data_IF_323442771703
#
_entry.id   IF_323442771703
#
_cell.length_a   1.000
_cell.length_b   1.000
_cell.length_c   1.000
_cell.angle_alpha   90.00
_cell.angle_beta   90.00
_cell.angle_gamma   90.00
#
_symmetry.space_group_name_H-M   'P 1'
#
loop_
_entity.id
_entity.type
_entity.pdbx_description
1 polymer ?
#
# COMPACT_ATOMS: atom_id res chain seq x y z
N UNK A 1 -3.40 -29.89 7.42
CA UNK A 1 -3.74 -29.03 6.29
C UNK A 1 -2.54 -28.30 5.48
N UNK A 2 -2.32 -27.84 4.35
CA UNK A 2 -1.70 -28.15 3.09
C UNK A 2 -0.40 -26.70 3.95
N UNK A 3 1.27 -27.13 3.52
CA UNK A 3 1.91 -25.93 3.97
C UNK A 3 1.50 -24.84 3.02
N UNK A 4 1.64 -23.54 3.81
CA UNK A 4 1.95 -22.12 3.33
C UNK A 4 3.42 -21.57 2.89
N UNK A 5 3.32 -21.65 1.87
CA UNK A 5 4.60 -21.02 1.28
C UNK A 5 4.18 -19.57 0.59
N UNK A 6 3.98 -18.44 1.61
CA UNK A 6 3.68 -16.82 0.69
C UNK A 6 5.49 -16.72 0.35
N UNK A 7 5.71 -15.73 -0.73
CA UNK A 7 6.68 -14.90 -1.62
C UNK A 7 6.09 -13.19 -1.65
N UNK A 8 7.22 -13.14 -1.16
CA UNK A 8 7.06 -11.47 -1.37
C UNK A 8 8.70 -11.08 -1.92
N UNK A 9 8.49 -9.76 -2.61
CA UNK A 9 9.53 -8.62 -2.95
C UNK A 9 10.82 -8.77 -1.61
N UNK A 10 10.36 -8.49 -0.43
CA UNK A 10 10.88 -8.16 0.88
C UNK A 10 10.17 -9.15 1.79
N UNK A 11 10.91 -10.12 2.65
CA UNK A 11 10.49 -10.58 3.98
C UNK A 11 10.64 -9.93 5.42
N UNK A 12 9.60 -9.92 6.28
CA UNK A 12 10.52 -9.08 7.42
C UNK A 12 10.90 -10.24 8.11
N UNK A 13 11.94 -10.96 8.46
CA UNK A 13 12.79 -11.71 9.16
C UNK A 13 12.70 -11.52 10.66
N UNK A 14 12.60 -12.18 11.71
CA UNK A 14 12.26 -11.91 13.12
C UNK A 14 13.34 -11.05 13.53
N UNK A 15 13.05 -9.88 14.54
CA UNK A 15 14.18 -9.31 14.59
C UNK A 15 14.57 -7.70 13.61
N UNK A 16 13.82 -7.63 12.83
CA UNK A 16 14.31 -6.48 12.05
C UNK A 16 12.89 -5.43 11.87
N UNK A 17 12.78 -4.43 13.05
CA UNK A 17 11.56 -3.61 12.66
C UNK A 17 10.82 -2.93 11.01
N UNK A 18 10.05 -3.87 10.97
CA UNK A 18 9.20 -3.57 9.43
C UNK A 18 7.94 -4.39 9.93
N UNK A 19 7.13 -3.34 11.11
CA UNK A 19 5.73 -3.40 11.05
C UNK A 19 4.82 -2.89 9.98
N UNK A 20 4.66 -3.28 8.69
CA UNK A 20 3.83 -2.73 8.13
C UNK A 20 2.55 -4.01 8.00
N UNK A 21 1.49 -3.17 7.27
CA UNK A 21 -0.06 -3.97 8.00
C UNK A 21 -0.21 -5.49 6.81
N UNK A 22 0.68 -5.89 6.17
CA UNK A 22 0.71 -6.84 4.78
C UNK A 22 1.76 -7.73 5.83
N UNK A 23 3.07 -7.24 6.12
CA UNK A 23 3.56 -8.53 7.13
C UNK A 23 2.94 -8.63 8.36
N UNK A 24 2.17 -7.87 8.84
CA UNK A 24 1.23 -8.81 10.25
C UNK A 24 0.74 -9.54 8.94
N UNK A 25 -0.41 -9.44 8.53
CA UNK A 25 -1.05 -9.97 7.76
C UNK A 25 -0.76 -11.48 7.57
N UNK A 26 0.51 -11.25 6.71
CA UNK A 26 1.18 -12.80 6.56
C UNK A 26 1.96 -13.31 7.34
N UNK A 27 2.40 -12.95 8.38
CA UNK A 27 2.92 -13.54 10.04
C UNK A 27 1.97 -14.31 10.36
N UNK A 28 0.55 -13.67 10.41
CA UNK A 28 -0.56 -14.12 10.88
C UNK A 28 -1.14 -15.45 10.51
N UNK A 29 -0.64 -15.47 9.28
CA UNK A 29 -1.36 -16.75 8.25
C UNK A 29 -0.31 -17.64 8.31
N UNK A 30 1.04 -17.61 8.62
CA UNK A 30 2.00 -18.67 8.64
C UNK A 30 2.59 -18.75 10.38
N UNK A 31 1.93 -18.10 10.94
CA UNK A 31 1.77 -18.70 12.20
C UNK A 31 0.27 -20.13 12.95
N UNK A 32 -0.84 -19.35 11.81
CA UNK A 32 -1.49 -20.26 12.33
C UNK A 32 -1.23 -21.62 11.26
N UNK A 33 -0.72 -21.75 10.59
CA UNK A 33 -0.39 -22.81 9.57
C UNK A 33 0.84 -23.69 9.31
N UNK A 34 1.73 -22.74 9.71
CA UNK A 34 3.12 -23.04 10.06
C UNK A 34 3.59 -22.92 8.25
N UNK A 35 4.83 -22.96 7.93
CA UNK A 35 5.19 -23.01 6.62
C UNK A 35 6.59 -21.79 6.21
N UNK A 36 6.45 -21.33 5.06
CA UNK A 36 8.01 -20.37 4.49
C UNK A 36 6.96 -19.22 3.95
N UNK A 37 8.31 -18.31 4.33
CA UNK A 37 8.46 -17.07 3.93
C UNK A 37 9.27 -16.96 2.57
N UNK A 38 9.29 -16.92 1.56
CA UNK A 38 10.49 -16.33 0.78
C UNK A 38 10.42 -14.83 -0.11
N UNK A 39 11.69 -14.87 0.23
CA UNK A 39 11.46 -13.52 -0.72
C UNK A 39 13.44 -12.83 -0.61
N UNK A 40 13.76 -11.17 -1.10
CA UNK A 40 15.22 -10.71 -0.64
C UNK A 40 14.99 -10.65 0.42
N UNK A 41 16.19 -10.39 1.02
CA UNK A 41 16.71 -10.49 2.00
C UNK A 41 16.76 -9.01 2.41
N UNK A 42 16.99 -8.34 1.34
CA UNK A 42 16.89 -6.82 1.26
C UNK A 42 18.22 -6.30 1.22
N UNK A 43 19.73 -7.38 1.32
CA UNK A 43 20.66 -6.99 0.96
C UNK A 43 21.55 -7.31 -0.46
N UNK A 44 22.38 -5.91 -0.96
CA UNK A 44 23.04 -6.15 -1.93
C UNK A 44 24.37 -6.79 -1.80
N UNK A 45 24.65 -7.66 -2.54
CA UNK A 45 25.91 -8.23 -2.13
C UNK A 45 27.33 -7.87 -3.51
N UNK A 46 28.19 -8.31 -3.08
CA UNK A 46 29.19 -7.95 -4.64
C UNK A 46 29.63 -8.80 -5.25
N UNK A 47 29.63 -10.17 -4.74
CA UNK A 47 30.31 -11.44 -5.11
C UNK A 47 28.94 -12.56 -5.51
N UNK A 48 28.26 -12.61 -6.07
CA UNK A 48 27.32 -13.84 -6.99
C UNK A 48 26.18 -13.02 -6.30
N UNK A 49 24.85 -13.98 -6.72
CA UNK A 49 23.17 -13.50 -6.41
C UNK A 49 22.72 -14.69 -6.13
N UNK A 50 21.90 -15.17 -5.57
CA UNK A 50 20.73 -16.08 -5.46
C UNK A 50 21.58 -17.17 -3.94
N UNK A 51 22.28 -16.84 -3.44
CA UNK A 51 22.71 -17.59 -1.49
C UNK A 51 21.67 -17.34 -0.64
N UNK A 52 21.15 -18.43 -0.80
CA UNK A 52 19.78 -18.43 -0.06
C UNK A 52 20.52 -19.01 1.84
N UNK A 53 19.91 -17.70 2.57
CA UNK A 53 20.22 -17.59 4.20
C UNK A 53 18.64 -18.05 4.72
N UNK A 54 18.09 -19.10 5.14
CA UNK A 54 17.30 -19.85 6.38
C UNK A 54 17.37 -19.73 8.02
N UNK A 55 16.10 -18.73 8.26
CA UNK A 55 16.31 -18.48 9.80
C UNK A 55 14.96 -18.87 10.29
N UNK A 56 14.66 -19.73 11.38
CA UNK A 56 13.39 -20.12 11.92
C UNK A 56 12.86 -19.47 12.98
N UNK A 57 11.58 -19.26 13.02
CA UNK A 57 10.80 -18.71 14.57
C UNK A 57 9.52 -19.61 14.33
N UNK A 58 9.59 -20.42 15.41
CA UNK A 58 8.60 -21.16 15.55
C UNK A 58 8.32 -22.37 14.03
N UNK A 59 7.34 -22.89 14.13
CA UNK A 59 7.04 -23.57 12.67
C UNK A 59 7.13 -23.10 11.38
N UNK A 60 7.92 -21.04 11.15
CA UNK A 60 8.00 -20.55 10.17
C UNK A 60 9.78 -20.57 9.42
N UNK A 61 9.51 -20.98 8.60
CA UNK A 61 11.12 -20.96 7.47
C UNK A 61 10.80 -19.24 6.49
N UNK A 62 11.83 -18.99 7.19
CA UNK A 62 12.39 -17.54 6.49
C UNK A 62 13.77 -17.98 5.56
N UNK A 63 13.14 -18.12 4.61
CA UNK A 63 14.31 -17.92 3.23
C UNK A 63 14.34 -17.19 2.91
N UNK A 64 15.23 -16.28 2.89
CA UNK A 64 15.69 -15.02 2.09
C UNK A 64 16.70 -15.29 0.91
N UNK A 65 17.31 -14.54 -0.38
CA UNK A 65 17.76 -14.80 -1.02
C UNK A 65 18.52 -13.29 -1.19
N UNK A 66 19.81 -13.01 -1.49
CA UNK A 66 20.63 -11.96 -1.91
C UNK A 66 20.49 -11.81 -3.48
N UNK A 67 20.67 -10.58 -4.19
CA UNK A 67 20.80 -9.84 -4.67
C UNK A 67 22.25 -8.92 -5.12
N UNK A 68 22.65 -9.23 -6.12
CA UNK A 68 23.71 -8.18 -6.74
C UNK A 68 23.04 -7.14 -6.71
N UNK A 69 24.21 -6.25 -7.11
CA UNK A 69 24.15 -4.51 -7.11
C UNK A 69 23.21 -4.01 -8.43
N UNK A 70 23.63 -4.77 -9.59
CA UNK A 70 23.32 -4.81 -10.70
C UNK A 70 21.68 -5.12 -11.29
N UNK A 71 21.61 -6.03 -9.97
CA UNK A 71 19.88 -7.12 -10.29
C UNK A 71 19.16 -5.99 -9.46
N UNK A 72 19.64 -5.72 -8.26
CA UNK A 72 19.06 -4.55 -7.54
C UNK A 72 18.45 -3.08 -8.62
N UNK A 73 19.71 -2.70 -9.03
CA UNK A 73 19.38 -1.71 -9.80
C UNK A 73 18.22 -2.21 -11.16
N UNK A 74 18.84 -2.96 -12.03
CA UNK A 74 17.67 -3.28 -13.17
C UNK A 74 16.26 -4.04 -12.53
N UNK A 75 16.46 -4.48 -11.63
CA UNK A 75 14.77 -5.28 -10.94
C UNK A 75 13.75 -4.08 -10.22
N UNK A 76 14.13 -3.85 -8.93
CA UNK A 76 14.03 -3.23 -7.61
C UNK A 76 14.27 -1.70 -8.52
N UNK A 77 15.13 -1.17 -8.58
CA UNK A 77 15.16 0.40 -9.05
C UNK A 77 14.49 0.55 -10.91
N UNK A 78 14.85 0.01 -11.23
CA UNK A 78 14.44 -0.13 -12.23
C UNK A 78 12.66 -0.17 -12.74
N UNK A 79 12.62 -1.55 -13.71
CA UNK A 79 11.76 -1.88 -14.01
C UNK A 79 10.61 -1.91 -12.91
N UNK A 80 10.78 -2.49 -11.80
CA UNK A 80 9.55 -2.58 -10.86
C UNK A 80 9.23 -0.98 -10.18
N UNK A 81 9.84 -0.22 -10.28
CA UNK A 81 9.56 1.12 -9.48
C UNK A 81 9.33 2.20 -10.20
N UNK A 82 10.41 2.03 -11.30
CA UNK A 82 10.68 3.06 -12.60
C UNK A 82 9.65 3.04 -13.70
N UNK A 83 8.93 1.55 -14.47
CA UNK A 83 8.15 0.96 -15.00
C UNK A 83 6.87 0.87 -14.52
N UNK A 84 6.86 -0.62 -13.51
CA UNK A 84 5.58 -0.68 -13.11
C UNK A 84 4.99 -0.23 -12.29
N UNK A 85 5.87 0.75 -10.64
CA UNK A 85 4.99 1.55 -10.27
C UNK A 85 4.24 2.39 -10.97
N UNK A 86 4.81 3.06 -11.74
CA UNK A 86 4.03 4.59 -11.89
C UNK A 86 3.34 3.92 -13.04
N UNK A 87 3.23 3.05 -13.52
CA UNK A 87 2.35 2.56 -14.51
C UNK A 87 1.01 2.14 -14.08
N UNK A 88 1.17 1.70 -13.34
CA UNK A 88 0.24 0.66 -12.22
C UNK A 88 -0.26 2.29 -11.34
N UNK A 89 0.05 2.75 -11.23
CA UNK A 89 -0.47 4.42 -10.37
C UNK A 89 -0.89 5.13 -11.62
N UNK A 90 -1.10 5.02 -12.41
CA UNK A 90 -1.97 6.16 -13.68
C UNK A 90 -1.52 7.33 -14.03
N UNK A 91 0.36 6.92 -13.72
CA UNK A 91 1.21 8.29 -14.08
C UNK A 91 2.21 7.64 -15.49
N UNK A 92 1.43 7.59 -16.29
CA UNK A 92 2.09 7.52 -17.55
C UNK A 92 3.21 7.87 -18.02
N UNK A 93 2.95 9.56 -17.67
CA UNK A 93 3.87 10.26 -17.76
C UNK A 93 5.69 10.44 -17.15
N UNK A 94 5.48 9.68 -16.04
CA UNK A 94 6.36 9.43 -15.26
C UNK A 94 7.01 7.86 -15.40
N UNK A 95 6.63 6.88 -16.33
CA UNK A 95 7.24 5.64 -16.87
C UNK A 95 8.14 5.53 -17.60
N UNK A 96 9.44 5.05 -16.78
CA UNK A 96 10.87 5.05 -17.31
C UNK A 96 10.86 3.39 -18.36
N UNK A 97 10.10 3.07 -19.17
CA UNK A 97 10.71 1.87 -20.20
C UNK A 97 12.25 1.63 -20.51
N UNK A 98 12.81 0.59 -20.08
CA UNK A 98 14.07 0.53 -20.60
C UNK A 98 14.05 -0.97 -20.87
N UNK A 99 14.52 -1.44 -21.92
CA UNK A 99 14.31 -2.81 -21.99
C UNK A 99 15.54 -3.72 -21.54
N UNK A 100 16.40 -2.80 -20.82
CA UNK A 100 17.36 -3.73 -19.88
C UNK A 100 17.39 -4.17 -19.03
N UNK A 101 16.80 -3.12 -18.43
CA UNK A 101 15.77 -3.04 -16.85
C UNK A 101 14.63 -4.62 -16.94
N UNK A 102 14.38 -4.18 -17.94
CA UNK A 102 12.86 -5.43 -18.49
C UNK A 102 13.70 -7.07 -18.39
N UNK A 103 14.91 -7.02 -18.95
CA UNK A 103 15.47 -8.81 -18.84
C UNK A 103 16.07 -8.55 -17.28
N UNK A 104 16.59 -7.73 -16.97
CA UNK A 104 16.84 -7.94 -15.20
C UNK A 104 15.76 -8.70 -14.46
N UNK A 105 14.62 -7.85 -15.15
CA UNK A 105 13.67 -7.86 -14.22
C UNK A 105 13.18 -9.46 -14.45
N UNK A 106 13.05 -10.10 -15.60
CA UNK A 106 12.79 -11.13 -15.79
C UNK A 106 13.64 -11.93 -15.16
N UNK A 107 15.16 -12.00 -15.55
CA UNK A 107 16.07 -12.70 -15.06
C UNK A 107 16.06 -12.66 -13.58
N UNK A 108 15.70 -12.14 -12.77
CA UNK A 108 15.77 -11.79 -11.34
C UNK A 108 14.45 -13.14 -10.62
N UNK A 109 13.30 -12.80 -11.44
CA UNK A 109 12.07 -13.76 -11.10
C UNK A 109 12.14 -15.28 -11.42
N UNK A 110 13.31 -15.10 -12.71
CA UNK A 110 13.98 -16.81 -12.92
C UNK A 110 14.91 -17.07 -11.72
N UNK A 111 15.68 -16.64 -11.19
CA UNK A 111 16.16 -16.76 -10.40
C UNK A 111 15.55 -16.90 -9.03
N UNK A 112 14.17 -16.46 -8.11
CA UNK A 112 13.66 -16.81 -7.35
C UNK A 112 13.20 -17.57 -7.86
N UNK A 113 12.60 -17.59 -9.00
CA UNK A 113 11.70 -19.74 -9.31
C UNK A 113 12.78 -20.87 -8.94
N UNK A 114 13.94 -20.53 -9.71
CA UNK A 114 15.12 -21.83 -9.29
C UNK A 114 15.30 -21.80 -8.33
N UNK A 115 15.19 -20.85 -7.03
CA UNK A 115 15.59 -21.17 -5.85
C UNK A 115 14.18 -21.81 -5.04
N UNK A 116 12.96 -21.30 -5.54
CA UNK A 116 12.33 -21.50 -5.11
C UNK A 116 11.41 -23.17 -5.05
N UNK A 117 11.80 -23.14 -6.74
CA UNK A 117 10.96 -24.13 -6.53
C UNK A 117 11.77 -25.82 -5.93
N UNK A 118 13.03 -26.03 -6.00
CA UNK A 118 13.50 -27.39 -5.12
C UNK A 118 12.94 -27.25 -3.34
N UNK A 119 12.65 -26.39 -3.20
CA UNK A 119 11.82 -26.23 -1.38
C UNK A 119 10.47 -26.25 -1.19
N UNK A 120 9.43 -26.22 -2.51
CA UNK A 120 8.29 -26.33 -2.79
C UNK A 120 7.99 -28.26 -2.72
N UNK A 121 6.78 -28.31 -1.90
CA UNK A 121 6.45 -30.03 -2.12
C UNK A 121 5.20 -29.93 -3.00
N UNK A 122 4.37 -30.84 -3.52
CA UNK A 122 3.58 -31.12 -4.23
C UNK A 122 1.80 -30.53 -3.62
N UNK A 123 1.88 -30.64 -2.32
CA UNK A 123 0.68 -30.14 -1.31
C UNK A 123 0.59 -28.53 -1.00
N UNK A 124 2.29 -28.23 -0.99
CA UNK A 124 2.13 -26.56 -0.90
C UNK A 124 0.93 -25.97 -1.39
N UNK A 125 0.50 -24.90 -0.84
CA UNK A 125 -0.43 -23.64 -1.09
C UNK A 125 1.00 -22.16 -0.80
N UNK A 126 1.42 -22.28 -2.69
CA UNK A 126 1.73 -20.86 -2.85
C UNK A 126 1.59 -19.80 -2.97
N UNK A 127 1.38 -18.48 -2.51
CA UNK A 127 0.72 -17.42 -2.57
C UNK A 127 2.34 -16.21 -2.26
N UNK A 128 1.76 -15.88 -3.90
CA UNK A 128 2.76 -14.61 -4.52
C UNK A 128 2.12 -13.30 -4.11
N UNK A 129 2.97 -12.62 -3.56
CA UNK A 129 2.48 -10.78 -3.72
C UNK A 129 3.36 -10.13 -4.08
N UNK A 130 2.32 -9.11 -4.92
CA UNK A 130 2.65 -7.78 -5.49
C UNK A 130 3.24 -7.76 -6.86
N UNK A 131 3.68 -6.52 -7.37
CA UNK A 131 3.70 -6.37 -9.12
C UNK A 131 5.23 -6.69 -9.07
N UNK A 132 6.33 -6.54 -7.95
CA UNK A 132 7.45 -7.40 -8.60
C UNK A 132 7.62 -8.77 -9.11
N UNK A 133 6.84 -9.29 -8.77
CA UNK A 133 6.70 -11.17 -8.69
C UNK A 133 5.50 -11.39 -10.08
N UNK A 134 5.51 -10.43 -10.85
CA UNK A 134 4.24 -11.19 -11.61
C UNK A 134 4.62 -12.20 -12.77
N UNK A 135 5.91 -13.05 -12.70
CA UNK A 135 6.17 -13.11 -13.83
C UNK A 135 6.59 -14.79 -12.81
N UNK A 136 6.53 -14.58 -11.85
CA UNK A 136 6.82 -15.86 -10.92
C UNK A 136 6.45 -16.98 -10.98
N UNK A 137 4.75 -17.10 -11.01
CA UNK A 137 3.98 -18.41 -11.81
C UNK A 137 4.18 -18.79 -12.42
N UNK A 138 4.27 -18.14 -14.11
CA UNK A 138 4.38 -19.24 -14.70
C UNK A 138 5.89 -19.51 -14.67
N UNK A 139 7.32 -18.74 -14.35
CA UNK A 139 8.36 -19.19 -14.16
C UNK A 139 8.78 -21.07 -13.36
N UNK A 140 7.46 -20.86 -12.21
CA UNK A 140 7.17 -21.99 -11.15
C UNK A 140 6.56 -23.42 -12.41
N UNK A 141 5.66 -22.65 -13.02
CA UNK A 141 5.00 -24.44 -13.77
C UNK A 141 5.75 -24.35 -15.03
N UNK A 142 6.80 -23.62 -15.55
CA UNK A 142 7.83 -23.69 -16.32
C UNK A 142 8.66 -24.82 -15.90
N UNK A 143 9.05 -25.20 -14.21
CA UNK A 143 9.72 -26.34 -13.16
C UNK A 143 9.13 -26.89 -13.04
N UNK A 144 7.92 -27.56 -13.54
CA UNK A 144 6.91 -28.37 -13.07
C UNK A 144 6.22 -28.62 -11.93
N UNK A 145 6.34 -27.31 -11.52
CA UNK A 145 5.42 -26.81 -9.98
C UNK A 145 3.80 -27.39 -10.48
N UNK A 146 3.25 -28.03 -9.64
CA UNK A 146 1.74 -28.47 -10.18
C UNK A 146 0.71 -28.02 -8.90
N UNK A 147 1.45 -27.75 -7.75
CA UNK A 147 0.73 -27.29 -6.73
C UNK A 147 0.10 -25.51 -6.26
N UNK A 148 -1.09 -25.58 -5.56
CA UNK A 148 -1.92 -24.57 -5.93
C UNK A 148 -1.23 -22.79 -6.14
N UNK A 149 -0.98 -22.28 -6.87
CA UNK A 149 -0.25 -20.70 -6.76
C UNK A 149 -1.36 -19.44 -6.72
N UNK A 150 -1.58 -18.75 -6.57
CA UNK A 150 -2.44 -17.41 -5.77
C UNK A 150 -1.28 -16.09 -5.92
N UNK A 151 -1.97 -15.34 -6.76
CA UNK A 151 -1.00 -13.97 -7.02
C UNK A 151 -2.44 -13.02 -6.30
N UNK A 152 -1.31 -11.76 -5.58
CA UNK A 152 -2.68 -11.23 -4.63
C UNK A 152 -1.78 -9.43 -5.39
N UNK A 153 -2.20 -8.68 -6.05
CA UNK A 153 -1.31 -7.51 -6.41
C UNK A 153 -2.02 -6.17 -5.30
N UNK A 154 -1.20 -5.55 -4.60
CA UNK A 154 -1.45 -4.81 -3.31
C UNK A 154 -1.66 -3.02 -4.11
N UNK A 155 -0.86 -2.80 -5.32
CA UNK A 155 -1.50 -1.50 -5.96
C UNK A 155 -2.44 -1.79 -7.31
N UNK A 156 -2.86 -0.27 -7.69
CA UNK A 156 -4.07 -0.27 -8.19
C UNK A 156 -3.67 -1.24 -9.66
N UNK A 157 -4.73 -1.64 -10.06
CA UNK A 157 -5.04 -2.29 -11.15
C UNK A 157 -5.46 -1.28 -12.89
N UNK A 158 -4.35 -0.93 -13.63
CA UNK A 158 -4.58 0.26 -14.51
C UNK A 158 -6.13 -0.29 -15.47
N UNK A 159 -6.21 0.25 -15.93
CA UNK A 159 -7.32 0.22 -17.28
C UNK A 159 -6.72 -0.56 -18.79
N UNK A 160 -7.09 -1.50 -19.11
CA UNK A 160 -6.51 -1.79 -20.42
C UNK A 160 -6.01 -0.92 -21.63
N UNK A 161 -6.36 0.09 -21.98
CA UNK A 161 -5.34 0.90 -22.87
C UNK A 161 -4.70 1.88 -22.08
N UNK A 162 -4.57 1.89 -20.48
CA UNK A 162 -2.95 2.31 -20.19
C UNK A 162 -1.78 0.76 -19.80
N UNK A 163 -2.54 -0.14 -19.71
CA UNK A 163 -1.51 -1.11 -19.50
C UNK A 163 -0.51 -1.33 -20.79
N UNK A 164 -1.58 -1.00 -22.08
CA UNK A 164 -1.02 -1.17 -23.81
C UNK A 164 -0.55 -0.42 -24.16
N UNK A 165 -0.42 1.01 -23.62
CA UNK A 165 0.96 2.05 -23.60
C UNK A 165 2.26 1.31 -23.18
N UNK A 166 2.56 0.85 -22.17
CA UNK A 166 3.88 0.01 -22.18
C UNK A 166 4.15 -1.13 -22.83
N UNK A 167 5.15 -0.86 -24.28
CA UNK A 167 6.00 -1.48 -24.46
C UNK A 167 5.71 -3.13 -24.46
N UNK A 168 5.84 -4.25 -24.89
CA UNK A 168 5.60 -5.71 -24.56
C UNK A 168 4.37 -6.25 -22.95
N UNK A 169 3.41 -5.50 -23.21
CA UNK A 169 3.10 -5.43 -21.88
C UNK A 169 2.10 -7.33 -21.99
N UNK A 170 1.63 -7.29 -23.12
CA UNK A 170 0.95 -9.01 -22.93
C UNK A 170 2.16 -10.04 -22.56
N UNK A 171 3.56 -9.66 -23.16
CA UNK A 171 4.54 -10.47 -22.36
C UNK A 171 4.28 -10.72 -20.26
N UNK A 172 4.37 -9.27 -20.17
CA UNK A 172 4.15 -9.54 -18.46
C UNK A 172 2.77 -9.40 -18.43
N UNK A 173 1.98 -9.37 -18.64
CA UNK A 173 0.42 -9.25 -17.78
C UNK A 173 -0.31 -10.61 -18.17
N UNK A 174 0.17 -11.38 -18.98
CA UNK A 174 -0.12 -13.12 -19.41
C UNK A 174 0.55 -13.91 -18.45
N UNK A 175 1.76 -13.02 -18.10
CA UNK A 175 1.95 -14.29 -17.10
C UNK A 175 1.04 -14.51 -15.47
N UNK A 176 0.06 -13.41 -15.81
CA UNK A 176 -0.85 -13.81 -14.66
C UNK A 176 -2.02 -14.96 -14.72
N UNK A 177 -2.42 -15.58 -16.09
CA UNK A 177 -2.88 -16.81 -16.44
C UNK A 177 -2.37 -17.91 -15.79
N UNK A 178 -0.95 -18.20 -15.49
CA UNK A 178 0.00 -19.54 -14.89
C UNK A 178 -0.97 -19.65 -13.59
N UNK A 179 -1.51 -18.69 -12.82
CA UNK A 179 -1.86 -18.66 -11.14
C UNK A 179 -2.99 -19.33 -11.46
N UNK A 180 -3.67 -20.15 -10.60
CA UNK A 180 -5.45 -20.35 -9.96
C UNK A 180 -5.75 -19.26 -9.72
N UNK A 181 -5.23 -18.20 -8.86
CA UNK A 181 -6.38 -17.21 -8.42
C UNK A 181 -5.45 -15.93 -8.28
N UNK A 182 -6.30 -14.53 -8.88
CA UNK A 182 -5.58 -13.20 -8.97
C UNK A 182 -6.52 -12.41 -8.06
N UNK A 183 -5.77 -12.61 -7.32
CA UNK A 183 -6.70 -11.06 -6.18
C UNK A 183 -5.79 -9.91 -6.73
N UNK A 184 -7.03 -8.93 -6.13
CA UNK A 184 -6.86 -7.47 -6.42
C UNK A 184 -7.60 -7.10 -4.88
N UNK A 185 -7.44 -5.60 -4.93
CA UNK A 185 -7.91 -4.22 -3.69
C UNK A 185 -9.33 -4.37 -4.15
N UNK A 186 -9.66 -3.80 -5.25
CA UNK A 186 -10.92 -3.69 -5.56
C UNK A 186 -11.74 -4.80 -6.62
N UNK A 187 -13.21 -4.68 -6.19
CA UNK A 187 -13.72 -5.34 -7.61
C UNK A 187 -13.47 -4.61 -9.45
N UNK A 188 -13.49 -2.73 -8.87
CA UNK A 188 -12.89 -2.16 -9.91
C UNK A 188 -11.47 -2.53 -10.61
N UNK A 189 -10.28 -3.02 -9.66
CA UNK A 189 -9.01 -3.26 -9.94
C UNK A 189 -9.46 -5.30 -10.71
N UNK A 190 -10.32 -6.03 -10.37
CA UNK A 190 -10.48 -7.29 -10.62
C UNK A 190 -11.26 -6.78 -12.58
N UNK A 191 -12.44 -6.44 -11.99
CA UNK A 191 -12.76 -5.77 -13.82
C UNK A 191 -11.87 -5.34 -14.52
N UNK A 192 -11.08 -4.49 -14.16
CA UNK A 192 -10.23 -4.04 -15.19
C UNK A 192 -9.13 -5.00 -15.74
N UNK A 193 -8.46 -6.07 -15.10
CA UNK A 193 -7.64 -7.45 -15.72
C UNK A 193 -9.02 -8.43 -16.34
N UNK A 194 -9.62 -8.15 -16.30
CA UNK A 194 -10.78 -8.92 -17.15
C UNK A 194 -11.03 -8.69 -18.39
N UNK A 195 -11.27 -7.01 -17.76
CA UNK A 195 -11.08 -6.10 -19.42
C UNK A 195 -9.77 -6.49 -20.10
N UNK A 196 -8.97 -6.09 -19.74
CA UNK A 196 -7.45 -6.29 -20.52
C UNK A 196 -7.41 -7.54 -21.04
N UNK A 197 -7.67 -8.98 -20.01
CA UNK A 197 -7.42 -10.11 -20.95
C UNK A 197 -8.86 -10.42 -21.74
N UNK A 198 -9.64 -9.84 -22.08
CA UNK A 198 -10.60 -9.70 -23.01
C UNK A 198 -10.28 -9.00 -24.52
N UNK A 199 -9.69 -7.88 -24.21
CA UNK A 199 -9.31 -6.84 -25.29
C UNK A 199 -7.74 -7.16 -25.82
N UNK A 200 -6.79 -7.29 -25.08
CA UNK A 200 -5.65 -7.71 -25.22
C UNK A 200 -5.15 -9.03 -24.98
N UNK A 201 -5.10 -9.55 -24.25
CA UNK A 201 -5.06 -10.44 -23.32
C UNK A 201 -5.05 -11.72 -23.99
N UNK A 202 -6.13 -11.77 -24.76
CA UNK A 202 -7.14 -13.33 -26.01
C UNK A 202 -7.38 -14.39 -25.29
N UNK A 203 -7.74 -13.41 -23.99
CA UNK A 203 -8.82 -14.88 -23.25
C UNK A 203 -9.94 -14.43 -23.11
N UNK A 204 -11.01 -14.78 -22.46
CA UNK A 204 -12.22 -14.50 -22.08
C UNK A 204 -13.19 -15.09 -20.80
N UNK A 205 -13.70 -14.59 -20.58
CA UNK A 205 -14.65 -14.60 -19.22
C UNK A 205 -15.98 -15.77 -19.60
N UNK A 206 -15.65 -16.90 -18.38
CA UNK A 206 -17.11 -17.62 -18.94
C UNK A 206 -17.93 -17.48 -17.95
N UNK A 207 -19.37 -18.15 -17.98
CA UNK A 207 -20.63 -17.93 -17.57
C UNK A 207 -20.84 -18.04 -16.14
N UNK A 208 -19.45 -18.64 -15.53
CA UNK A 208 -20.00 -19.22 -13.98
C UNK A 208 -18.61 -18.26 -13.42
N UNK A 209 -18.05 -16.96 -13.43
CA UNK A 209 -16.94 -16.22 -13.73
C UNK A 209 -15.72 -16.74 -13.53
N UNK A 210 -15.31 -17.58 -14.26
CA UNK A 210 -13.86 -18.28 -14.13
C UNK A 210 -13.45 -17.36 -15.70
N UNK A 211 -11.91 -17.12 -15.47
CA UNK A 211 -11.41 -17.05 -16.53
C UNK A 211 -10.84 -18.15 -17.47
N UNK A 212 -10.48 -17.40 -18.45
CA UNK A 212 -9.55 -19.20 -19.91
C UNK A 212 -9.14 -17.83 -20.18
N UNK A 213 -7.81 -18.39 -20.01
CA UNK A 213 -6.50 -18.14 -21.09
C UNK A 213 -6.28 -18.60 -22.42
N UNK A 214 -5.73 -17.62 -23.62
CA UNK A 214 -5.21 -18.38 -24.20
C UNK A 214 -4.36 -20.08 -24.69
N UNK A 215 -5.27 -20.83 -24.54
CA UNK A 215 -4.48 -22.33 -24.58
C UNK A 215 -5.19 -23.04 -23.74
N UNK A 216 -6.38 -22.61 -23.13
CA UNK A 216 -7.96 -23.27 -22.23
C UNK A 216 -7.20 -23.50 -20.88
N UNK A 217 -6.64 -22.85 -20.63
CA UNK A 217 -6.19 -23.13 -18.96
C UNK A 217 -6.76 -21.59 -18.28
N UNK A 218 -7.98 -22.47 -17.14
CA UNK A 218 -9.11 -21.88 -16.20
C UNK A 218 -8.12 -21.35 -15.03
N UNK A 219 -8.97 -20.29 -14.69
CA UNK A 219 -8.30 -19.63 -13.54
C UNK A 219 -9.44 -18.41 -12.92
N UNK A 220 -9.21 -18.38 -11.91
CA UNK A 220 -10.42 -17.24 -11.17
C UNK A 220 -9.68 -15.89 -11.05
N UNK A 221 -10.12 -14.74 -10.69
CA UNK A 221 -9.55 -13.16 -10.87
C UNK A 221 -10.87 -12.57 -9.61
N UNK A 222 -10.47 -11.98 -8.26
CA UNK A 222 -11.39 -11.32 -7.21
C UNK A 222 -10.90 -10.19 -6.48
N UNK A 223 -11.96 -9.91 -6.33
CA UNK A 223 -11.31 -8.73 -5.30
C UNK A 223 -11.60 -9.33 -3.53
N UNK A 224 -10.17 -8.72 -3.08
CA UNK A 224 -10.12 -9.34 -1.16
C UNK A 224 -9.29 -8.17 -0.71
N UNK A 225 -10.11 -7.15 -0.53
CA UNK A 225 -9.70 -5.81 0.18
C UNK A 225 -9.31 -6.35 1.70
N UNK A 226 -7.79 -5.66 1.44
CA UNK A 226 -6.97 -5.55 2.56
C UNK A 226 -7.17 -4.84 3.73
N UNK A 227 -7.36 -5.24 5.22
CA UNK A 227 -7.77 -4.97 6.02
C UNK A 227 -6.70 -4.81 7.05
N UNK A 228 -7.00 -4.29 8.24
CA UNK A 228 -5.71 -3.96 9.61
C UNK A 228 -6.12 -4.46 10.47
N UNK A 229 -5.16 -5.48 11.42
CA UNK A 229 -5.73 -5.38 12.78
C UNK A 229 -6.09 -4.55 13.50
N UNK A 230 -7.24 -4.03 13.71
CA UNK A 230 -8.10 -3.43 13.67
C UNK A 230 -8.17 -2.77 15.25
N UNK A 231 -8.43 -4.02 15.89
CA UNK A 231 -8.55 -4.47 17.44
C UNK A 231 -7.10 -4.08 18.46
N UNK A 232 -5.33 -4.73 17.79
CA UNK A 232 -4.50 -4.36 18.19
C UNK A 232 -4.50 -2.56 18.02
N UNK A 233 -4.88 -2.14 16.87
CA UNK A 233 -4.04 -0.37 16.09
C UNK A 233 -4.96 0.25 17.20
N UNK A 234 -6.46 0.10 17.36
CA UNK A 234 -6.97 0.90 18.85
C UNK A 234 -6.91 0.66 20.33
N UNK A 235 -5.95 -0.67 20.57
CA UNK A 235 -5.15 -0.79 21.95
C UNK A 235 -3.69 0.16 21.96
N UNK A 236 -2.95 -0.17 20.77
CA UNK A 236 -1.76 0.78 20.29
C UNK A 236 -2.15 1.95 21.00
N UNK A 237 -3.19 2.97 19.88
CA UNK A 237 -3.55 4.42 19.78
C UNK A 237 -3.73 4.85 21.39
N UNK A 238 -4.62 3.78 22.26
CA UNK A 238 -4.69 4.62 23.72
C UNK A 238 -3.71 4.45 24.63
N UNK A 239 -2.45 3.02 24.27
CA UNK A 239 -1.73 3.24 25.27
C UNK A 239 -0.43 4.00 25.00
N UNK A 240 -0.34 4.79 23.57
CA UNK A 240 0.31 5.49 22.69
C UNK A 240 0.00 7.19 23.33
N UNK A 241 -1.21 7.26 23.81
CA UNK A 241 -1.27 8.51 24.01
C UNK A 241 -0.82 8.91 25.18
N UNK A 242 -0.26 8.24 26.38
CA UNK A 242 0.74 8.09 27.51
C UNK A 242 2.34 8.68 26.78
N UNK A 243 2.74 8.44 26.16
CA UNK A 243 3.76 8.54 25.32
C UNK A 243 4.37 9.83 25.31
N UNK A 244 5.85 9.89 25.34
CA UNK A 244 6.60 11.23 25.62
C UNK A 244 6.44 12.59 24.40
N UNK A 245 6.08 11.58 23.13
CA UNK A 245 6.74 12.49 21.84
C UNK A 245 4.96 12.44 21.61
N UNK A 246 3.80 11.90 22.17
CA UNK A 246 2.10 12.27 22.01
C UNK A 246 2.14 13.49 23.40
N UNK A 247 2.25 13.30 23.81
CA UNK A 247 2.20 14.50 24.84
C UNK A 247 3.18 15.34 24.22
N UNK A 248 4.24 15.92 23.69
CA UNK A 248 4.71 16.76 23.24
C UNK A 248 4.33 17.74 22.23
N UNK A 249 3.84 16.84 21.15
CA UNK A 249 2.45 17.09 19.95
C UNK A 249 1.45 17.67 20.78
N UNK A 250 0.80 17.29 21.47
CA UNK A 250 -0.40 17.80 22.21
C UNK A 250 -0.27 18.96 22.54
N UNK A 251 0.87 19.20 23.36
CA UNK A 251 1.36 20.13 24.32
C UNK A 251 1.77 21.50 23.41
N UNK A 252 2.44 21.50 21.88
CA UNK A 252 2.67 21.99 21.27
C UNK A 252 1.70 22.83 19.97
N UNK A 253 0.53 22.02 20.31
CA UNK A 253 -0.68 22.66 20.02
C UNK A 253 -1.27 23.93 20.55
N UNK A 254 -1.42 23.63 21.75
CA UNK A 254 -2.19 24.91 22.65
C UNK A 254 -3.57 24.41 22.48
N UNK A 255 -4.70 25.71 21.69
CA UNK A 255 -5.66 25.58 21.70
C UNK A 255 -6.27 25.27 20.33
N UNK A 256 -5.07 24.55 19.59
CA UNK A 256 -5.25 24.16 18.25
C UNK A 256 -5.54 23.44 17.58
N UNK A 257 -6.45 22.32 16.80
CA UNK A 257 -6.59 21.16 16.55
C UNK A 257 -5.74 20.72 15.35
N UNK A 258 -5.55 19.50 15.43
CA UNK A 258 -4.60 18.68 14.43
C UNK A 258 -4.99 18.27 13.10
N UNK A 259 -4.61 18.43 12.39
CA UNK A 259 -4.77 17.53 10.97
C UNK A 259 -3.48 16.64 10.96
N UNK A 260 -3.73 15.75 10.29
CA UNK A 260 -2.50 14.47 10.09
C UNK A 260 -2.92 13.97 8.88
N UNK A 261 -0.95 14.02 8.53
CA UNK A 261 -1.05 13.08 6.51
C UNK A 261 0.25 12.57 7.09
N UNK A 262 0.39 10.85 6.70
CA UNK A 262 1.23 10.26 6.95
C UNK A 262 1.62 9.38 6.06
N UNK A 263 2.43 9.41 5.21
CA UNK A 263 2.72 8.55 4.01
C UNK A 263 4.70 8.88 3.17
N UNK A 264 4.80 7.29 2.92
CA UNK A 264 5.91 7.65 2.09
C UNK A 264 5.97 8.46 1.15
N UNK A 265 7.09 8.92 1.32
CA UNK A 265 7.32 10.21 0.17
C UNK A 265 7.36 9.39 -1.31
N UNK A 266 6.11 9.38 -1.87
CA UNK A 266 5.97 9.08 -2.98
C UNK A 266 5.28 9.76 -3.96
N UNK A 267 5.08 9.93 -5.26
CA UNK A 267 4.16 10.94 -6.22
C UNK A 267 2.72 10.16 -6.12
N UNK A 268 2.45 8.55 -6.43
CA UNK A 268 1.08 8.62 -5.93
C UNK A 268 0.23 9.09 -4.87
N UNK A 269 1.05 9.67 -3.81
CA UNK A 269 0.17 10.11 -2.65
C UNK A 269 -0.28 11.64 -2.86
N UNK A 270 -0.31 12.66 -3.55
CA UNK A 270 -0.56 13.24 -3.91
C UNK A 270 -0.31 14.70 -2.84
N UNK A 271 0.59 14.64 -2.35
CA UNK A 271 1.39 15.25 -1.40
C UNK A 271 1.33 16.97 -1.76
N UNK A 272 1.79 17.02 -3.05
CA UNK A 272 2.00 18.49 -3.40
C UNK A 272 0.40 19.08 -3.63
N UNK A 273 -0.32 18.32 -3.63
CA UNK A 273 -2.33 18.84 -3.89
C UNK A 273 -2.67 18.75 -2.37
N UNK A 274 -2.09 18.27 -1.83
CA UNK A 274 -2.63 17.91 -0.50
C UNK A 274 -2.11 19.45 0.44
N UNK A 275 -0.80 20.15 0.02
CA UNK A 275 0.05 20.62 0.68
C UNK A 275 -0.92 22.43 0.34
N UNK A 276 -1.04 21.95 -1.15
CA UNK A 276 -2.18 23.54 -2.06
C UNK A 276 -4.00 23.43 -1.42
N UNK A 277 -3.97 21.91 -1.24
CA UNK A 277 -5.47 21.97 -0.68
C UNK A 277 -5.33 22.32 0.58
N UNK A 278 -4.44 22.43 1.59
CA UNK A 278 -4.40 23.52 2.97
C UNK A 278 -4.10 24.42 3.15
N UNK A 279 -3.36 25.25 1.88
CA UNK A 279 -3.29 26.58 1.36
C UNK A 279 -4.57 27.17 1.43
N UNK A 280 -5.36 26.25 0.21
CA UNK A 280 -6.24 27.26 -0.59
C UNK A 280 -7.86 26.84 1.02
N UNK A 281 -7.43 25.90 1.64
CA UNK A 281 -8.10 26.12 3.01
C UNK A 281 -7.84 27.60 3.90
N UNK A 282 -7.08 27.67 3.66
CA UNK A 282 -6.69 29.09 4.68
C UNK A 282 -6.62 30.30 3.92
N UNK A 283 -7.02 30.63 2.75
CA UNK A 283 -7.34 31.33 1.84
C UNK A 283 -8.67 31.36 1.82
N UNK A 284 -9.38 30.12 2.32
CA UNK A 284 -10.98 30.55 1.57
C UNK A 284 -11.86 30.15 3.14
N UNK A 285 -11.21 30.09 3.97
CA UNK A 285 -11.89 30.01 5.53
C UNK A 285 -11.24 30.41 5.90
N UNK A 286 -10.83 32.12 6.03
CA UNK A 286 -9.95 32.81 6.68
C UNK A 286 -10.48 33.15 8.55
N UNK A 287 -11.72 32.88 8.74
CA UNK A 287 -12.65 32.54 10.28
C UNK A 287 -11.74 31.29 10.87
N UNK A 288 -11.39 30.05 10.16
CA UNK A 288 -10.85 29.02 11.05
C UNK A 288 -9.38 29.44 10.95
N UNK A 289 -8.58 29.69 10.39
CA UNK A 289 -7.05 30.67 10.49
C UNK A 289 -6.96 30.37 11.98
N UNK A 290 -5.52 29.80 12.30
CA UNK A 290 -4.88 29.58 13.12
C UNK A 290 -5.49 28.68 14.20
N UNK A 291 -6.39 27.91 13.84
CA UNK A 291 -7.82 27.01 14.61
C UNK A 291 -7.07 25.20 14.18
N UNK A 292 -6.06 25.22 13.38
CA UNK A 292 -5.97 24.30 12.78
C UNK A 292 -4.78 24.01 12.46
N UNK A 293 -3.44 23.31 13.19
CA UNK A 293 -2.04 23.09 12.63
C UNK A 293 -1.99 21.68 11.77
N UNK A 294 -1.33 21.90 10.60
CA UNK A 294 -1.08 20.47 9.52
C UNK A 294 0.41 20.25 9.85
N UNK A 295 0.34 18.42 10.24
CA UNK A 295 0.90 17.65 10.79
C UNK A 295 1.70 16.81 9.36
N UNK A 296 2.43 16.96 8.37
CA UNK A 296 2.72 15.75 7.55
C UNK A 296 3.89 15.39 7.99
N UNK A 297 3.64 13.70 7.89
CA UNK A 297 4.95 12.58 8.41
C UNK A 297 5.78 11.79 7.00
N UNK A 298 6.58 12.59 6.27
CA UNK A 298 6.96 12.24 4.98
C UNK A 298 8.01 11.39 5.46
N UNK A 299 8.00 10.01 5.48
CA UNK A 299 9.84 9.47 5.45
C UNK A 299 10.31 9.25 4.08
N UNK A 300 11.73 9.42 4.25
CA UNK A 300 12.33 9.35 3.06
C UNK A 300 12.21 8.02 2.44
N UNK A 301 11.56 7.75 1.59
CA UNK A 301 11.84 5.96 0.72
C UNK A 301 12.50 6.38 -0.94
N UNK A 302 13.30 5.38 -1.21
CA UNK A 302 13.68 5.26 -2.36
C UNK A 302 14.56 7.21 -2.70
N UNK A 303 15.32 7.27 -2.02
CA UNK A 303 15.92 8.26 -2.28
C UNK A 303 17.03 8.25 -3.39
N UNK A 304 17.57 6.97 -3.63
CA UNK A 304 18.40 7.39 -5.10
C UNK A 304 17.69 7.65 -6.33
N UNK A 305 16.41 7.49 -6.16
CA UNK A 305 15.23 7.46 -7.61
C UNK A 305 15.52 9.35 -7.75
N UNK A 306 15.67 9.44 -9.37
CA UNK A 306 15.32 11.00 -9.41
C UNK A 306 13.65 11.79 -9.15
N UNK A 307 12.76 11.22 -9.16
CA UNK A 307 11.85 11.40 -9.45
C UNK A 307 10.93 11.68 -7.82
N UNK A 308 11.60 11.15 -6.77
CA UNK A 308 11.61 11.32 -5.59
C UNK A 308 12.52 12.16 -4.80
N UNK A 309 13.45 12.63 -5.81
CA UNK A 309 14.52 13.47 -5.00
C UNK A 309 13.40 15.12 -5.33
N UNK A 310 12.65 15.04 -6.83
CA UNK A 310 12.02 16.12 -7.32
C UNK A 310 11.19 16.55 -6.62
N UNK A 311 10.42 15.35 -5.96
CA UNK A 311 9.38 15.70 -4.74
C UNK A 311 9.72 16.42 -3.78
N UNK A 312 10.36 15.74 -3.48
CA UNK A 312 10.99 16.13 -2.18
C UNK A 312 11.07 17.57 -2.05
N UNK A 313 12.06 18.31 -2.85
CA UNK A 313 12.74 19.87 -3.41
C UNK A 313 11.09 20.30 -3.47
N UNK A 314 10.13 20.15 -4.34
CA UNK A 314 8.63 20.63 -4.04
C UNK A 314 8.04 20.97 -3.15
N UNK A 315 8.00 19.68 -2.82
CA UNK A 315 7.33 19.76 -0.84
C UNK A 315 7.98 20.50 0.23
N UNK A 316 9.57 20.68 -0.24
CA UNK A 316 10.43 21.55 0.93
C UNK A 316 9.49 23.15 0.32
N UNK A 317 10.30 23.25 -0.92
CA UNK A 317 9.28 24.95 -1.12
C UNK A 317 7.48 25.04 -1.28
N UNK A 318 6.93 24.21 -1.52
CA UNK A 318 5.50 24.44 -1.19
C UNK A 318 5.48 24.84 0.33
N UNK A 319 5.55 23.81 1.21
CA UNK A 319 6.27 23.52 3.00
C UNK A 319 6.42 25.47 3.18
N UNK A 320 7.46 26.03 2.35
CA UNK A 320 7.99 26.94 2.59
C UNK A 320 6.87 28.33 2.84
N UNK A 321 6.54 27.79 1.12
CA UNK A 321 5.22 29.21 0.72
C UNK A 321 4.38 29.45 1.91
N UNK A 322 3.92 28.54 1.96
CA UNK A 322 2.69 28.19 2.86
C UNK A 322 2.96 29.20 4.20
N UNK A 323 4.07 28.62 4.72
CA UNK A 323 4.57 29.16 6.72
C UNK A 323 4.84 30.60 6.14
N UNK A 324 5.59 30.64 4.90
CA UNK A 324 6.35 32.18 4.89
C UNK A 324 5.22 33.32 4.31
N UNK A 325 3.76 32.26 4.01
CA UNK A 325 2.57 33.22 3.47
C UNK A 325 1.98 33.59 4.95
N UNK A 326 1.30 32.60 5.66
CA UNK A 326 0.21 32.26 6.55
C UNK A 326 0.82 32.62 8.16
N UNK A 327 2.19 31.82 8.45
CA UNK A 327 2.28 31.79 9.83
C UNK A 327 2.47 33.35 10.25
N UNK A 328 2.70 33.08 11.99
CA UNK A 328 2.31 34.10 12.84
C UNK A 328 3.53 33.66 14.06
N UNK A 329 3.76 34.57 14.50
CA UNK A 329 5.25 34.04 15.53
C UNK A 329 4.92 33.10 16.42
N UNK A 330 3.51 32.84 17.07
CA UNK A 330 3.30 31.56 17.85
C UNK A 330 2.63 30.65 16.66
N UNK A 331 2.65 30.23 15.69
CA UNK A 331 1.84 29.35 14.81
C UNK A 331 2.59 29.12 13.67
N UNK A 332 2.86 28.08 13.34
CA UNK A 332 3.76 27.21 12.31
C UNK A 332 2.53 26.26 11.51
N UNK A 333 1.58 27.17 10.94
CA UNK A 333 0.47 26.19 9.62
C UNK A 333 0.91 24.96 9.46
N UNK A 334 2.09 24.80 8.85
CA UNK A 334 2.36 23.28 8.09
C UNK A 334 3.73 23.21 8.98
N UNK A 335 3.50 21.95 9.41
CA UNK A 335 4.64 20.66 9.82
C UNK A 335 5.07 19.84 8.80
N UNK A 336 6.16 20.14 8.73
CA UNK A 336 6.35 19.22 7.42
C UNK A 336 7.55 17.92 7.90
N UNK A 337 7.50 16.73 8.49
CA UNK A 337 8.71 16.20 9.22
C UNK A 337 9.11 14.99 7.85
N UNK A 338 10.07 14.87 7.69
CA UNK A 338 10.89 14.14 6.66
C UNK A 338 11.95 12.97 7.71
N UNK A 339 11.36 12.22 9.34
CA UNK A 339 11.57 11.43 10.00
C UNK A 339 10.57 10.18 10.71
N UNK A 340 11.24 9.06 10.28
CA UNK A 340 10.91 7.69 10.66
C UNK A 340 10.32 7.57 12.21
N UNK A 341 9.22 7.01 12.66
CA UNK A 341 8.24 7.20 13.70
C UNK A 341 8.20 5.66 14.07
N UNK A 342 7.88 5.05 15.13
CA UNK A 342 7.65 3.34 14.97
C UNK A 342 5.96 3.59 15.25
N UNK A 343 5.43 2.47 14.76
CA UNK A 343 4.22 2.72 14.00
C UNK A 343 3.11 3.08 15.54
N UNK A 344 3.92 2.39 16.55
CA UNK A 344 3.22 2.89 18.04
C UNK A 344 3.03 3.69 18.74
N UNK A 345 4.01 4.90 17.82
CA UNK A 345 4.01 6.78 17.86
C UNK A 345 3.30 7.27 16.98
N UNK A 346 2.79 6.90 15.53
CA UNK A 346 1.93 7.41 14.67
C UNK A 346 0.68 7.01 15.07
N UNK A 347 0.16 6.02 15.55
CA UNK A 347 -1.26 5.59 16.01
C UNK A 347 -1.86 6.52 17.24
N UNK A 348 -0.54 7.30 18.17
CA UNK A 348 -1.01 7.80 19.31
C UNK A 348 -0.92 8.99 17.74
N UNK A 349 -0.55 9.37 17.48
CA UNK A 349 -0.74 10.70 16.50
C UNK A 349 -2.09 10.97 15.99
N UNK A 350 -2.13 9.65 15.16
CA UNK A 350 -3.70 10.09 14.47
C UNK A 350 -4.83 10.00 15.68
N UNK A 351 -4.55 9.23 17.21
CA UNK A 351 -5.55 9.96 17.91
C UNK A 351 -5.48 11.36 18.66
N UNK A 352 -4.39 12.09 18.14
CA UNK A 352 -4.33 13.21 18.60
C UNK A 352 -4.96 13.98 17.70
N UNK A 353 -4.97 13.39 16.51
CA UNK A 353 -5.67 14.37 15.17
C UNK A 353 -7.23 14.36 15.41
N UNK A 354 -7.69 15.69 14.86
CA UNK A 354 -8.90 15.99 14.77
C UNK A 354 -9.30 15.55 13.28
N UNK A 355 -7.86 15.69 12.36
CA UNK A 355 -8.82 15.44 10.86
C UNK A 355 -7.62 14.63 10.43
N UNK A 356 -7.60 13.43 9.77
CA UNK A 356 -7.30 12.70 9.06
C UNK A 356 -6.56 12.60 7.68
N UNK A 357 -5.85 13.37 6.94
CA UNK A 357 -5.73 13.98 5.09
C UNK A 357 -4.79 12.44 4.88
N UNK A 358 -6.02 11.95 4.02
CA UNK A 358 -5.26 10.98 3.33
C UNK A 358 -5.39 11.30 1.55
N UNK A 359 -5.35 12.04 0.88
CA UNK A 359 -5.49 12.42 -0.25
C UNK A 359 -4.46 11.81 -1.30
N UNK A 360 -4.51 10.71 -1.76
CA UNK A 360 -3.60 9.90 -2.39
C UNK A 360 -4.33 10.21 -4.54
N UNK A 361 -3.46 10.30 -5.05
CA UNK A 361 -3.89 10.49 -6.19
C UNK A 361 -4.35 9.23 -6.71
N UNK A 362 -3.63 8.14 -6.48
CA UNK A 362 -3.85 6.99 -6.42
C UNK A 362 -3.52 6.08 -5.75
N UNK A 363 -4.14 5.46 -4.98
CA UNK A 363 -3.66 4.08 -4.10
C UNK A 363 -4.67 2.59 -3.97
N UNK A 364 -3.68 1.47 -4.18
CA UNK A 364 -4.78 0.37 -4.21
C UNK A 364 -5.23 0.27 -2.95
N UNK A 365 -5.30 0.43 -1.96
CA UNK A 365 -5.82 0.54 -0.81
C UNK A 365 -5.93 1.76 0.33
N UNK A 366 -4.51 2.25 0.77
CA UNK A 366 -4.68 2.88 1.86
C UNK A 366 -4.93 2.68 3.19
N UNK A 367 -3.68 1.86 3.63
CA UNK A 367 -3.90 1.28 5.38
C UNK A 367 -4.01 2.51 6.16
N UNK A 368 -3.07 3.74 6.04
CA UNK A 368 -3.25 5.05 7.09
C UNK A 368 -4.63 5.40 6.95
N UNK A 369 -5.61 5.45 6.24
CA UNK A 369 -6.90 5.66 6.04
C UNK A 369 -7.37 4.67 7.58
N UNK A 370 -7.10 3.41 7.24
CA UNK A 370 -7.65 2.55 8.39
C UNK A 370 -7.13 2.52 9.66
N UNK A 371 -6.22 3.07 9.86
CA UNK A 371 -5.25 3.29 10.64
C UNK A 371 -5.61 4.08 11.59
N UNK A 372 -5.94 5.58 10.95
CA UNK A 372 -6.53 6.55 11.17
C UNK A 372 -7.80 6.13 12.11
N UNK A 373 -8.57 5.82 11.47
CA UNK A 373 -9.96 5.19 11.85
C UNK A 373 -9.88 4.50 12.83
N UNK A 374 -8.84 3.63 13.35
CA UNK A 374 -8.90 2.68 14.45
C UNK A 374 -8.21 3.45 15.17
N UNK A 375 -7.87 4.11 15.53
CA UNK A 375 -7.21 4.98 16.10
C UNK A 375 -7.76 5.81 17.02
N UNK A 376 -8.84 6.06 16.91
CA UNK A 376 -9.70 6.90 17.00
C UNK A 376 -10.34 6.89 18.69
N UNK A 377 -10.55 7.84 19.22
CA UNK A 377 -11.33 7.72 20.38
C UNK A 377 -12.81 7.54 20.36
N UNK A 378 -13.21 6.43 21.08
CA UNK A 378 -14.55 5.99 20.26
C UNK A 378 -16.19 7.60 21.14
N UNK A 379 -15.14 8.34 22.42
CA UNK A 379 -15.68 9.64 22.95
C UNK A 379 -15.37 10.35 22.49
N UNK A 380 -14.60 11.14 21.05
CA UNK A 380 -14.12 12.45 20.60
C UNK A 380 -13.52 11.86 19.31
N UNK A 381 -13.87 11.32 18.44
CA UNK A 381 -13.32 10.52 17.06
C UNK A 381 -13.11 12.16 16.35
N UNK A 382 -11.75 11.87 15.66
CA UNK A 382 -11.80 12.76 14.56
C UNK A 382 -12.41 12.31 13.24
N UNK A 383 -12.27 13.04 12.14
CA UNK A 383 -12.88 13.33 10.82
C UNK A 383 -11.88 12.53 9.81
N UNK A 384 -12.10 11.73 8.96
CA UNK A 384 -11.24 11.54 7.74
C UNK A 384 -11.51 11.70 6.65
N UNK A 385 -10.87 12.59 5.66
CA UNK A 385 -10.72 13.18 4.69
C UNK A 385 -9.83 11.89 3.76
N UNK A 386 -10.84 11.68 2.89
CA UNK A 386 -10.07 10.65 1.88
C UNK A 386 -10.53 10.33 0.60
N UNK A 387 -8.99 10.41 -0.31
CA UNK A 387 -9.29 10.34 -1.62
C UNK A 387 -10.76 9.26 -2.28
N UNK A 388 -11.17 9.56 -3.03
CA UNK A 388 -11.37 8.79 -3.94
C UNK A 388 -11.17 7.98 -4.82
N UNK A 389 -9.99 7.94 -5.56
CA UNK A 389 -8.82 7.10 -5.99
C UNK A 389 -8.06 6.29 -4.99
N UNK A 390 -8.43 6.14 -3.57
CA UNK A 390 -7.94 5.18 -3.01
C UNK A 390 -8.53 4.10 -2.84
N UNK A 391 -7.79 2.72 -2.57
CA UNK A 391 -9.54 1.33 -2.34
C UNK A 391 -9.98 1.73 -1.41
N UNK A 392 -9.75 1.97 -0.19
CA UNK A 392 -10.07 2.16 0.92
C UNK A 392 -11.24 3.33 1.12
N UNK A 393 -11.85 3.65 0.08
CA UNK A 393 -12.94 4.80 -0.11
C UNK A 393 -14.12 3.67 -0.71
N UNK A 394 -13.72 2.89 -0.75
CA UNK A 394 -14.94 1.18 -1.35
C UNK A 394 -15.73 0.77 -0.76
N UNK A 395 -14.89 1.14 0.54
CA UNK A 395 -14.79 0.57 2.34
C UNK A 395 -15.44 1.54 3.47
N UNK A 396 -14.85 2.84 3.37
CA UNK A 396 -14.53 4.00 4.35
C UNK A 396 -15.78 4.99 3.74
N UNK A 397 -17.13 4.69 3.54
CA UNK A 397 -18.15 5.55 2.86
C UNK A 397 -18.45 6.84 3.47
N UNK A 398 -18.13 7.01 4.85
CA UNK A 398 -18.41 7.83 5.90
C UNK A 398 -17.33 8.56 6.03
N UNK A 399 -16.25 8.86 5.32
CA UNK A 399 -15.64 9.92 5.70
C UNK A 399 -16.05 10.59 4.57
N UNK A 400 -15.46 11.99 4.66
CA UNK A 400 -15.32 13.25 3.42
C UNK A 400 -14.85 12.51 2.56
N UNK A 401 -15.18 12.17 1.76
CA UNK A 401 -14.22 11.82 0.42
C UNK A 401 -14.59 12.85 -0.98
N UNK A 402 -13.47 13.29 -1.60
CA UNK A 402 -12.64 14.02 -2.03
C UNK A 402 -11.88 13.81 -3.13
N UNK A 403 -12.31 14.56 -4.68
CA UNK A 403 -11.08 14.48 -5.49
C UNK A 403 -10.07 15.10 -5.25
N UNK A 404 -9.10 14.80 -5.08
CA UNK A 404 -7.40 15.49 -4.57
C UNK A 404 -6.88 16.34 -5.71
N UNK A 405 -7.56 15.94 -7.13
CA UNK A 405 -7.83 17.46 -8.45
C UNK A 405 -8.71 18.63 -7.81
N UNK A 406 -9.29 18.54 -7.02
CA UNK A 406 -10.33 19.60 -6.85
C UNK A 406 -10.05 19.97 -5.32
N UNK A 407 -8.91 21.12 -5.57
CA UNK A 407 -7.68 21.73 -4.48
C UNK A 407 -9.34 22.30 -3.85
N UNK A 408 -10.23 23.27 -4.12
CA UNK A 408 -11.11 23.85 -3.62
C UNK A 408 -12.08 23.13 -2.29
N UNK A 409 -12.38 21.94 -3.52
CA UNK A 409 -12.88 20.43 -2.72
C UNK A 409 -12.54 19.81 -1.47
N UNK A 410 -10.78 19.89 -1.43
CA UNK A 410 -9.83 19.62 -0.64
C UNK A 410 -10.02 20.34 0.37
N UNK A 411 -10.10 22.01 0.32
CA UNK A 411 -10.14 22.83 1.60
C UNK A 411 -11.79 22.78 2.45
N UNK A 412 -12.41 22.78 1.06
CA UNK A 412 -14.26 22.78 1.73
C UNK A 412 -14.22 21.48 2.95
N UNK A 413 -13.71 20.14 2.65
CA UNK A 413 -13.75 19.17 3.24
C UNK A 413 -12.96 19.27 4.35
N UNK A 414 -11.73 20.12 4.52
CA UNK A 414 -11.00 20.15 6.00
C UNK A 414 -11.41 21.30 6.62
N UNK A 415 -12.28 22.30 6.10
CA UNK A 415 -13.46 23.18 6.87
C UNK A 415 -14.32 22.71 7.50
N UNK A 416 -15.09 21.55 6.88
CA UNK A 416 -16.43 20.93 7.23
C UNK A 416 -15.92 19.68 8.48
N UNK A 417 -14.59 19.22 8.32
CA UNK A 417 -13.82 18.43 9.48
C UNK A 417 -13.29 18.94 10.45
N UNK A 418 -12.61 20.31 10.43
CA UNK A 418 -12.32 20.68 11.27
C UNK A 418 -13.58 20.93 12.52
N UNK A 419 -14.49 21.58 12.06
CA UNK A 419 -15.82 22.27 12.90
C UNK A 419 -17.03 21.34 12.74
N UNK A 420 -17.20 20.07 12.10
CA UNK A 420 -17.80 19.12 12.40
C UNK A 420 -18.21 18.30 14.20
N UNK A 421 -19.47 18.87 14.24
CA UNK A 421 -19.89 18.13 15.99
C UNK A 421 -19.86 16.99 15.90
N UNK A 422 -19.58 17.18 17.46
CA UNK A 422 -19.28 15.49 17.98
C UNK A 422 -20.27 14.60 17.61
N UNK A 423 -21.46 14.62 17.68
CA UNK A 423 -22.20 13.84 17.01
C UNK A 423 -22.45 13.26 15.42
N UNK A 424 -22.31 14.13 15.08
CA UNK A 424 -22.02 13.58 13.36
C UNK A 424 -20.41 13.16 13.31
N UNK A 425 -19.61 13.59 14.17
CA UNK A 425 -18.25 12.58 14.36
C UNK A 425 -18.66 11.11 14.46
N UNK A 426 -18.94 11.11 15.92
CA UNK A 426 -19.30 9.83 16.15
C UNK A 426 -20.15 8.63 15.27
N UNK A 427 -21.46 9.18 14.69
CA UNK A 427 -22.13 8.72 13.54
C UNK A 427 -21.16 7.93 12.49
N UNK A 428 -20.65 8.87 12.22
CA UNK A 428 -19.43 8.60 11.03
C UNK A 428 -18.26 7.32 11.65
N UNK A 429 -17.60 7.77 12.70
CA UNK A 429 -16.37 6.70 13.24
C UNK A 429 -17.00 5.45 13.31
N UNK A 430 -18.38 5.40 13.98
CA UNK A 430 -18.90 4.37 14.40
C UNK A 430 -19.09 3.27 13.15
N UNK A 431 -19.90 3.61 12.08
CA UNK A 431 -19.73 3.14 10.78
C UNK A 431 -18.66 2.72 10.33
N UNK A 432 -17.53 3.20 10.25
CA UNK A 432 -16.44 2.88 9.77
C UNK A 432 -15.72 1.83 10.52
N UNK A 433 -15.79 2.19 11.62
CA UNK A 433 -15.20 1.28 12.78
C UNK A 433 -15.68 -0.17 12.89
N UNK A 434 -17.22 -0.18 12.27
CA UNK A 434 -17.72 -2.10 12.43
C UNK A 434 -17.27 -2.27 11.35
N UNK A 435 -17.40 -1.54 9.94
CA UNK A 435 -17.11 -2.00 9.08
C UNK A 435 -15.54 -2.72 9.37
N UNK A 436 -14.28 -1.79 9.53
CA UNK A 436 -12.96 -2.20 10.22
C UNK A 436 -12.89 -3.40 11.17
N UNK A 437 -13.94 -3.78 11.85
CA UNK A 437 -13.51 -4.85 13.00
C UNK A 437 -14.38 -6.20 12.02
N UNK A 438 -15.27 -6.06 11.04
CA UNK A 438 -15.99 -7.52 10.32
C UNK A 438 -14.68 -7.35 9.56
N UNK A 439 -14.12 -6.68 8.46
CA UNK A 439 -13.60 -6.74 7.48
C UNK A 439 -11.80 -6.39 7.83
N UNK A 440 -11.16 -7.17 9.10
CA UNK A 440 -9.78 -6.82 9.24
C UNK A 440 -8.65 -7.88 8.09
N UNK A 441 -7.71 -7.54 9.05
CA UNK A 441 -6.49 -8.25 7.86
C UNK A 441 -7.18 -9.97 8.09
N UNK A 442 -7.63 -10.96 8.98
CA UNK A 442 -7.90 -11.75 9.11
C UNK A 442 -8.67 -12.10 8.33
N UNK A 443 -9.70 -11.86 7.95
CA UNK A 443 -11.15 -11.89 7.64
C UNK A 443 -10.56 -11.98 5.80
N UNK A 444 -9.09 -10.38 5.41
CA UNK A 444 -8.45 -10.83 3.96
C UNK A 444 -7.79 -12.18 3.92
N UNK A 445 -7.01 -12.78 4.50
CA UNK A 445 -6.53 -13.53 4.65
C UNK A 445 -7.12 -14.79 4.44
N UNK A 446 -8.43 -14.80 5.23
CA UNK A 446 -9.02 -16.56 5.24
C UNK A 446 -9.75 -16.33 3.94
N UNK A 447 -10.59 -15.74 3.36
CA UNK A 447 -11.22 -15.15 1.90
C UNK A 447 -10.67 -15.61 1.23
N UNK A 448 -8.87 -14.83 0.81
CA UNK A 448 -8.23 -15.52 0.24
C UNK A 448 -7.91 -16.75 -0.08
N UNK A 449 -7.20 -17.39 0.68
CA UNK A 449 -6.51 -18.51 1.13
C UNK A 449 -8.29 -19.60 0.90
N UNK A 450 -9.23 -19.47 1.51
CA UNK A 450 -10.19 -20.02 1.41
C UNK A 450 -10.63 -20.16 -0.14
N UNK A 451 -10.67 -19.17 -0.83
CA UNK A 451 -10.92 -19.50 -2.11
C UNK A 451 -9.73 -19.78 -2.97
N UNK A 452 -8.80 -19.62 -2.79
CA UNK A 452 -7.42 -20.81 -3.27
C UNK A 452 -7.57 -22.13 -3.41
N UNK A 453 -8.18 -22.38 -2.02
CA UNK A 453 -7.85 -24.15 -1.94
C UNK A 453 -9.66 -24.41 -2.43
N UNK A 454 -10.37 -23.63 -2.48
CA UNK A 454 -11.98 -23.73 -3.22
C UNK A 454 -12.61 -24.26 -2.56
#
# INVERSE_FOLDING_TARGET
MSRLVVVSNRVAVPGENRAGGLAVGLLAALKERGGMWFGWSGKSVRDGSGTLHTQKDGDIEFVTLDLSKREVDGYYNGFANRTLWPLLHFRLDLVDYDRGTRETYHKVNALFADKLAPLLREDDIVWIHDYHLIPLGALLRERGIGCRIGFFLHIPMPSADLLQAMPDHLRLFSALYAYDLVGFQTQRDADRFQTYLRLFGGGRVLDNGELEAPGGRRFRAAAFPIGIDTELIARQAGTAATKAAVKNLRASLRDRQLAIGVDRLDYSKGLPERFLGFERYLERHPDQRGSLTYLQIAPVSRGDVTEYRQLRSQLEQIAGHINGGHAEPDWTPLRYVNQNFTHATLTGFYRAAAVGLVTPLRDGMNLVAKEYVASQDPEDPGVLVLSLLAGAADELKQALLVNPHDLDGVADAIATAATMSLRRRKERWHAMMEHLRTYDINHWRRSYLDALEG
#
